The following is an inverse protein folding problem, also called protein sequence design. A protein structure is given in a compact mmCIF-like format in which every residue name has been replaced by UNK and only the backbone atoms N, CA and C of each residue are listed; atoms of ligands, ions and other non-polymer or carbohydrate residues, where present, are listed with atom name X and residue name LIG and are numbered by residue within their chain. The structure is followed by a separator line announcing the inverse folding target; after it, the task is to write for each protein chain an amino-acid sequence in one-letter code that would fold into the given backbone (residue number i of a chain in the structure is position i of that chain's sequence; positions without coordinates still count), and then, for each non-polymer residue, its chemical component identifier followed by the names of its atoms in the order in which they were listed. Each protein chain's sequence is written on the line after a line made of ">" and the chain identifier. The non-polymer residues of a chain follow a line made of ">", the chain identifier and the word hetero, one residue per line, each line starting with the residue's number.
data_IF_484845930348
#
_entry.id   IF_484845930348
#
_cell.length_a   1.000
_cell.length_b   1.000
_cell.length_c   1.000
_cell.angle_alpha   90.00
_cell.angle_beta   90.00
_cell.angle_gamma   90.00
#
_symmetry.space_group_name_H-M   'P 1'
#
loop_
_entity.id
_entity.type
_entity.pdbx_description
1 polymer ?
#
# COMPACT_ATOMS: atom_id res chain seq x y z
N UNK A 1 8.55 -71.94 -24.44
CA UNK A 1 7.55 -71.52 -25.46
C UNK A 1 7.13 -70.34 -26.05
N UNK A 2 7.73 -70.16 -27.35
CA UNK A 2 8.16 -68.89 -28.02
C UNK A 2 6.56 -68.05 -28.47
N UNK A 3 6.56 -67.13 -28.26
CA UNK A 3 5.33 -66.04 -28.77
C UNK A 3 5.85 -64.62 -29.05
N UNK A 4 5.94 -64.39 -29.93
CA UNK A 4 6.28 -62.69 -30.78
C UNK A 4 4.96 -62.30 -30.93
N UNK A 5 5.22 -60.68 -30.61
CA UNK A 5 4.19 -59.01 -31.15
C UNK A 5 3.50 -58.78 -30.39
N UNK A 6 3.01 -57.65 -31.01
CA UNK A 6 3.69 -56.71 -31.79
C UNK A 6 3.24 -55.58 -31.12
N UNK A 7 3.60 -54.02 -31.59
CA UNK A 7 2.63 -52.61 -31.58
C UNK A 7 3.07 -51.93 -31.27
N UNK A 8 4.60 -51.00 -30.98
CA UNK A 8 5.00 -49.42 -31.26
C UNK A 8 4.55 -48.82 -32.19
N UNK A 9 4.58 -48.21 -31.93
CA UNK A 9 3.70 -47.18 -33.53
C UNK A 9 3.33 -45.69 -33.29
N UNK A 10 1.96 -46.00 -33.18
CA UNK A 10 1.11 -44.47 -32.66
C UNK A 10 0.70 -43.62 -31.36
N UNK A 11 1.67 -44.10 -30.62
CA UNK A 11 1.70 -43.60 -28.77
C UNK A 11 2.50 -41.82 -28.76
N UNK A 12 3.45 -41.94 -29.45
CA UNK A 12 4.30 -40.65 -29.78
C UNK A 12 4.09 -39.40 -30.28
N UNK A 13 2.69 -39.56 -31.38
CA UNK A 13 2.49 -38.32 -32.07
C UNK A 13 1.20 -37.03 -30.84
N UNK A 14 0.57 -38.10 -30.15
CA UNK A 14 -0.14 -37.22 -29.24
C UNK A 14 0.20 -36.99 -28.01
N UNK A 15 1.39 -37.42 -27.48
CA UNK A 15 1.75 -37.17 -26.04
C UNK A 15 2.54 -35.37 -26.13
N UNK A 16 3.08 -35.19 -27.48
CA UNK A 16 3.53 -33.67 -27.28
C UNK A 16 2.86 -32.55 -27.29
N UNK A 17 1.12 -32.82 -28.13
CA UNK A 17 0.16 -31.55 -27.96
C UNK A 17 -0.43 -31.32 -26.65
N UNK A 18 -0.94 -32.49 -25.50
CA UNK A 18 -1.21 -31.92 -24.60
C UNK A 18 -0.15 -31.46 -24.06
N UNK A 19 0.89 -31.58 -23.43
CA UNK A 19 1.76 -30.69 -22.88
C UNK A 19 1.70 -29.44 -23.40
N UNK A 20 1.55 -28.76 -24.26
CA UNK A 20 1.55 -27.93 -25.16
C UNK A 20 0.33 -26.90 -24.35
N UNK A 21 -0.72 -27.69 -24.09
CA UNK A 21 -2.08 -26.64 -23.66
C UNK A 21 -1.94 -26.31 -21.97
N UNK A 22 -1.44 -27.23 -21.70
CA UNK A 22 -1.33 -26.80 -20.23
C UNK A 22 -0.83 -25.78 -19.25
N UNK A 23 0.20 -25.27 -20.02
CA UNK A 23 0.71 -23.82 -20.10
C UNK A 23 -0.02 -22.68 -19.87
N UNK A 24 -1.20 -22.73 -20.27
CA UNK A 24 -2.12 -21.50 -21.14
C UNK A 24 -3.09 -20.98 -19.94
N UNK A 25 -2.81 -21.63 -18.55
CA UNK A 25 -4.33 -21.29 -18.06
C UNK A 25 -3.94 -21.29 -16.42
N UNK A 26 -3.06 -19.64 -16.55
CA UNK A 26 -2.58 -19.41 -15.34
C UNK A 26 -3.46 -17.87 -14.86
N UNK A 27 -5.04 -18.50 -14.74
CA UNK A 27 -5.79 -17.28 -14.05
C UNK A 27 -5.28 -16.48 -13.64
N UNK A 28 -5.31 -15.21 -13.87
CA UNK A 28 -5.08 -13.75 -13.08
C UNK A 28 -6.43 -13.97 -12.13
N UNK A 29 -6.48 -13.85 -11.04
CA UNK A 29 -6.95 -13.61 -9.68
C UNK A 29 -6.80 -12.32 -9.96
N UNK A 30 -7.97 -11.53 -10.22
CA UNK A 30 -7.76 -9.55 -10.00
C UNK A 30 -8.69 -10.03 -8.39
N UNK A 31 -7.56 -9.69 -7.71
CA UNK A 31 -8.38 -9.29 -6.12
C UNK A 31 -8.70 -7.57 -6.54
N UNK A 32 -10.26 -7.57 -6.10
CA UNK A 32 -10.90 -6.21 -6.11
C UNK A 32 -10.78 -5.39 -5.09
N UNK A 33 -9.71 -3.74 -5.24
CA UNK A 33 -9.21 -3.63 -4.57
C UNK A 33 -10.64 -3.27 -3.47
N UNK A 34 -10.22 -3.08 -2.27
CA UNK A 34 -12.03 -2.27 -1.58
C UNK A 34 -11.71 -0.94 -1.87
N UNK A 35 -13.47 -0.88 -1.77
CA UNK A 35 -13.97 0.44 -2.83
C UNK A 35 -12.84 1.79 -1.47
N UNK A 36 -12.27 2.94 -2.37
CA UNK A 36 -11.78 4.09 -1.35
C UNK A 36 -12.86 4.21 -0.52
N UNK A 37 -12.32 4.98 0.82
CA UNK A 37 -13.62 5.40 1.87
C UNK A 37 -13.38 6.44 1.14
N UNK A 38 -15.39 6.44 0.92
CA UNK A 38 -16.33 7.19 0.83
C UNK A 38 -16.86 7.79 2.10
N UNK A 39 -15.91 8.90 2.72
CA UNK A 39 -16.42 9.45 3.72
C UNK A 39 -15.28 10.36 4.77
N UNK A 40 -14.17 9.97 4.58
CA UNK A 40 -12.93 11.30 4.90
C UNK A 40 -13.52 12.68 5.30
N UNK A 41 -12.94 13.01 5.36
CA UNK A 41 -12.93 14.69 6.20
C UNK A 41 -11.74 14.64 5.04
N UNK A 42 -12.62 16.08 4.14
CA UNK A 42 -11.76 16.90 3.37
C UNK A 42 -10.96 18.17 3.62
N UNK A 43 -9.32 17.70 3.79
CA UNK A 43 -8.56 18.82 4.40
C UNK A 43 -8.04 19.90 2.90
N UNK A 44 -8.39 21.43 3.39
CA UNK A 44 -7.88 22.44 1.89
C UNK A 44 -6.55 22.16 1.86
N UNK A 45 -5.37 22.30 3.01
CA UNK A 45 -4.30 22.17 2.93
C UNK A 45 -3.63 21.46 3.95
N UNK A 46 -2.30 21.45 3.88
CA UNK A 46 -1.55 21.12 5.23
C UNK A 46 -0.88 21.77 6.34
N UNK A 47 -1.22 23.37 5.92
CA UNK A 47 -1.57 23.94 7.09
C UNK A 47 -2.90 24.15 7.97
N UNK A 48 -3.94 23.65 7.69
CA UNK A 48 -5.35 23.47 8.45
C UNK A 48 -4.75 22.31 9.18
N UNK A 49 -4.56 21.11 8.43
CA UNK A 49 -4.29 19.64 9.15
C UNK A 49 -3.15 19.82 10.12
N UNK A 50 -1.96 20.78 10.25
CA UNK A 50 -1.23 21.01 11.18
C UNK A 50 -1.78 21.94 12.50
N UNK A 51 -2.92 22.61 11.94
CA UNK A 51 -3.24 23.79 13.07
C UNK A 51 -4.96 22.79 14.08
N UNK A 52 -4.95 22.32 13.05
CA UNK A 52 -6.37 21.68 13.15
C UNK A 52 -6.11 20.37 14.03
N UNK A 53 -5.21 19.60 13.67
CA UNK A 53 -4.93 18.29 14.72
C UNK A 53 -3.30 18.34 15.16
N UNK A 54 -2.07 19.04 14.72
CA UNK A 54 -1.21 18.67 15.25
C UNK A 54 -0.46 19.18 16.27
N UNK A 55 -0.87 21.26 16.02
CA UNK A 55 -0.76 21.84 16.90
C UNK A 55 -1.29 21.75 18.21
N UNK A 56 -2.11 21.22 18.33
CA UNK A 56 -3.01 21.00 19.77
C UNK A 56 -2.01 20.21 20.57
N UNK A 57 -1.21 19.07 20.37
CA UNK A 57 0.14 18.41 20.97
C UNK A 57 1.13 18.99 20.64
N UNK A 58 1.56 19.74 19.84
CA UNK A 58 2.88 20.23 19.36
C UNK A 58 3.51 21.60 19.70
N UNK A 59 2.39 22.21 20.04
CA UNK A 59 2.82 23.51 20.23
C UNK A 59 2.35 24.23 21.46
N UNK A 60 1.56 23.32 22.32
CA UNK A 60 0.96 23.32 23.62
C UNK A 60 2.41 22.20 24.72
N UNK A 61 3.08 21.33 24.06
CA UNK A 61 4.13 21.35 24.84
C UNK A 61 4.22 19.26 25.24
N UNK A 62 2.89 18.54 24.48
CA UNK A 62 2.56 17.64 24.74
C UNK A 62 3.31 16.95 24.30
N UNK A 63 3.39 16.78 22.93
CA UNK A 63 4.47 16.54 21.96
C UNK A 63 5.79 17.18 21.75
N UNK A 64 6.78 16.59 21.04
CA UNK A 64 8.18 17.59 21.03
C UNK A 64 7.83 18.73 19.40
N UNK A 65 8.69 19.56 19.60
CA UNK A 65 8.48 21.09 18.45
C UNK A 65 9.28 20.16 17.21
N UNK A 66 7.93 20.06 16.27
CA UNK A 66 8.27 19.46 14.76
C UNK A 66 8.42 20.45 13.52
N UNK A 67 8.23 21.74 13.77
CA UNK A 67 8.57 22.64 13.03
C UNK A 67 9.80 23.10 13.32
N UNK A 68 10.32 23.73 12.00
CA UNK A 68 11.95 24.31 12.16
C UNK A 68 13.02 23.40 12.25
N UNK A 69 12.71 21.59 11.89
CA UNK A 69 13.50 20.64 12.01
C UNK A 69 14.09 20.29 10.58
N UNK A 70 13.47 20.34 9.97
CA UNK A 70 13.97 19.85 8.60
C UNK A 70 13.64 18.60 8.10
N UNK A 71 12.79 18.21 9.16
CA UNK A 71 12.67 16.39 9.24
C UNK A 71 11.83 16.29 7.67
N UNK A 72 12.54 14.89 7.28
CA UNK A 72 11.97 14.13 5.75
C UNK A 72 10.85 13.87 5.78
N UNK A 73 10.05 14.76 4.86
CA UNK A 73 8.48 14.39 4.95
C UNK A 73 8.36 12.70 4.53
N UNK A 74 9.23 12.13 4.15
CA UNK A 74 8.62 10.18 4.85
C UNK A 74 8.61 9.66 5.94
N UNK A 75 9.66 10.18 6.52
CA UNK A 75 9.66 10.79 8.05
C UNK A 75 8.62 10.86 8.57
N UNK A 76 8.08 12.21 8.44
CA UNK A 76 6.43 12.43 9.17
C UNK A 76 5.53 11.71 8.15
N UNK A 77 5.10 11.57 7.33
CA UNK A 77 4.42 10.12 6.93
C UNK A 77 3.96 8.97 7.55
N UNK A 78 5.16 8.47 7.60
CA UNK A 78 5.61 7.17 8.41
C UNK A 78 5.13 7.40 9.71
N UNK A 79 5.44 8.34 10.65
CA UNK A 79 5.24 8.79 12.22
C UNK A 79 3.69 8.71 12.40
N UNK A 80 2.90 9.61 11.23
CA UNK A 80 1.77 10.08 11.28
C UNK A 80 0.38 8.81 11.21
N UNK A 81 1.32 7.86 9.84
CA UNK A 81 0.40 6.20 9.60
C UNK A 81 0.78 5.43 10.71
N UNK A 82 1.68 5.16 11.64
CA UNK A 82 2.20 4.31 12.24
C UNK A 82 2.01 4.26 14.33
N UNK A 83 2.31 6.04 14.20
CA UNK A 83 2.54 6.31 15.11
C UNK A 83 3.15 6.48 16.09
N UNK A 84 4.08 7.45 17.08
CA UNK A 84 4.99 6.69 17.69
C UNK A 84 5.01 7.15 19.32
N UNK A 85 5.17 5.93 20.21
CA UNK A 85 5.15 6.07 21.66
C UNK A 85 3.74 6.78 22.21
N UNK A 86 4.04 8.00 22.75
CA UNK A 86 2.61 8.15 22.66
C UNK A 86 1.55 8.94 22.04
N UNK A 87 2.42 9.20 21.00
CA UNK A 87 1.96 9.95 19.43
C UNK A 87 1.17 8.78 18.34
N UNK A 88 -0.13 8.95 18.81
CA UNK A 88 -1.28 8.04 18.19
C UNK A 88 -0.92 8.19 16.84
N UNK A 89 -1.35 7.17 15.86
CA UNK A 89 -1.58 7.14 14.63
C UNK A 89 -3.03 7.97 13.93
N UNK A 90 -3.16 8.37 12.71
CA UNK A 90 -4.02 8.58 12.22
C UNK A 90 -4.10 7.68 11.06
N UNK A 91 -5.46 7.43 10.64
CA UNK A 91 -6.55 6.68 9.65
C UNK A 91 -6.64 7.11 8.42
N UNK A 92 -6.66 6.60 7.18
CA UNK A 92 -6.72 7.71 6.02
C UNK A 92 -7.90 7.76 5.61
N UNK A 93 -9.06 7.55 6.50
CA UNK A 93 -9.87 8.62 6.89
C UNK A 93 -10.57 9.34 7.87
N UNK A 94 -8.99 9.78 8.52
CA UNK A 94 -8.82 10.84 9.68
C UNK A 94 -8.07 11.83 8.26
N UNK A 95 -6.85 10.96 8.01
CA UNK A 95 -5.85 12.36 6.96
C UNK A 95 -5.43 11.44 5.69
N UNK A 96 -6.21 11.48 4.74
CA UNK A 96 -6.10 10.89 3.59
C UNK A 96 -4.51 11.10 3.26
N UNK A 97 -4.12 10.72 2.10
CA UNK A 97 -2.64 10.49 1.69
C UNK A 97 -2.00 11.36 0.82
N UNK A 98 -3.31 12.58 -0.05
CA UNK A 98 -2.64 13.71 -0.21
C UNK A 98 -2.88 14.62 0.30
N UNK A 99 -3.57 15.12 1.68
CA UNK A 99 -3.65 15.98 2.35
C UNK A 99 -2.59 15.23 3.65
N UNK A 100 -1.97 14.29 3.75
CA UNK A 100 -0.81 13.69 4.50
C UNK A 100 0.59 14.54 3.67
N UNK A 101 0.88 13.94 2.60
CA UNK A 101 1.71 14.90 1.75
C UNK A 101 1.79 16.20 1.59
N UNK A 102 0.62 16.86 1.81
CA UNK A 102 0.77 18.39 1.87
C UNK A 102 1.19 19.07 3.14
N UNK A 103 0.78 18.12 4.21
CA UNK A 103 0.96 18.29 5.59
C UNK A 103 2.36 18.12 5.66
N UNK A 104 3.43 16.92 5.55
CA UNK A 104 4.53 16.41 5.17
C UNK A 104 5.44 17.63 4.35
N UNK A 105 5.04 17.98 3.62
CA UNK A 105 5.97 19.47 3.09
C UNK A 105 5.83 20.25 4.11
N UNK A 106 4.53 20.91 4.57
CA UNK A 106 4.73 22.18 4.86
C UNK A 106 5.42 21.52 5.93
N UNK A 107 5.25 21.00 7.69
CA UNK A 107 6.32 20.64 8.28
C UNK A 107 7.49 20.52 8.32
N UNK A 108 7.97 20.06 6.75
CA UNK A 108 9.87 19.68 6.99
C UNK A 108 9.78 21.31 5.67
N UNK A 109 9.26 22.23 5.69
CA UNK A 109 9.73 23.72 5.23
C UNK A 109 9.28 24.26 6.14
N UNK A 110 8.79 23.99 7.42
CA UNK A 110 8.55 25.10 8.49
C UNK A 110 9.04 24.76 9.67
#
# INVERSE_FOLDING_TARGET
>A
MRKTAPGAGAIGFMLVIVIAIAAATMTKAAFAAPPAPNGGFVWKDGPEVYTKVCGYCHEQGVGPVIRGRALPPVYIRNVVRNGSRAMPSFRIAEIDDESLTKLAEYISAN
#
